data_IF_393690898453
#
_entry.id   IF_393690898453
#
_cell.length_a   1.000
_cell.length_b   1.000
_cell.length_c   1.000
_cell.angle_alpha   90.00
_cell.angle_beta   90.00
_cell.angle_gamma   90.00
#
_symmetry.space_group_name_H-M   'P 1'
#
loop_
_entity.id
_entity.type
_entity.pdbx_description
1 polymer ?
#
# COMPACT_ATOMS: atom_id res chain seq x y z
N UNK A 1 -0.90 -31.61 55.37
CA UNK A 1 -0.96 -32.71 54.54
C UNK A 1 0.57 -32.39 54.23
N UNK A 2 1.33 -33.68 55.20
CA UNK A 2 2.13 -35.07 54.96
C UNK A 2 2.52 -34.64 53.53
N UNK A 3 4.09 -35.65 53.19
CA UNK A 3 5.17 -35.60 53.67
C UNK A 3 6.43 -35.92 52.94
N UNK A 4 7.36 -35.55 53.47
CA UNK A 4 8.60 -35.82 53.18
C UNK A 4 9.03 -37.33 52.84
N UNK A 5 10.64 -36.58 51.87
CA UNK A 5 11.46 -37.85 50.95
C UNK A 5 11.34 -39.06 50.44
N UNK A 6 11.67 -39.70 49.85
CA UNK A 6 12.69 -40.94 49.49
C UNK A 6 12.85 -41.29 47.98
N UNK A 7 14.57 -41.36 47.94
CA UNK A 7 14.92 -41.81 46.86
C UNK A 7 15.42 -43.24 47.03
N UNK A 8 15.34 -44.07 45.74
CA UNK A 8 15.74 -45.90 45.79
C UNK A 8 15.76 -46.35 44.47
N UNK A 9 16.65 -46.60 44.74
CA UNK A 9 17.83 -47.30 43.11
C UNK A 9 17.21 -48.37 42.22
N UNK A 10 17.25 -48.58 41.75
CA UNK A 10 17.34 -49.99 40.40
C UNK A 10 16.93 -51.04 41.02
N UNK A 11 16.11 -51.59 39.85
CA UNK A 11 15.92 -52.84 38.86
C UNK A 11 15.96 -52.96 38.07
N UNK A 12 17.21 -53.55 37.18
CA UNK A 12 17.41 -54.39 35.93
C UNK A 12 16.78 -54.99 35.46
N UNK A 13 15.79 -54.84 34.32
CA UNK A 13 15.26 -55.89 33.27
C UNK A 13 15.96 -55.76 32.12
N UNK A 14 17.14 -56.32 31.80
CA UNK A 14 17.49 -56.82 30.64
C UNK A 14 16.47 -57.69 29.57
N UNK A 15 15.84 -56.74 28.45
CA UNK A 15 14.88 -57.78 27.43
C UNK A 15 15.78 -57.35 26.60
N UNK A 16 16.83 -57.75 25.92
CA UNK A 16 17.12 -57.90 24.51
C UNK A 16 16.28 -59.03 23.68
N UNK A 17 15.69 -57.92 22.76
CA UNK A 17 15.48 -58.23 21.32
C UNK A 17 15.47 -57.06 20.42
N UNK A 18 16.84 -57.55 19.44
CA UNK A 18 16.87 -57.24 18.12
C UNK A 18 15.27 -56.11 17.50
N UNK A 19 16.20 -55.47 17.08
CA UNK A 19 15.13 -54.40 15.99
C UNK A 19 15.66 -52.95 15.74
N UNK A 20 16.98 -53.31 14.71
CA UNK A 20 17.36 -51.91 13.89
C UNK A 20 16.30 -52.09 12.74
N UNK A 21 15.44 -51.01 13.19
CA UNK A 21 14.95 -50.05 12.45
C UNK A 21 14.71 -48.89 11.99
N UNK A 22 15.54 -48.12 11.02
CA UNK A 22 16.26 -47.46 10.23
C UNK A 22 15.61 -45.85 10.48
N UNK A 23 15.63 -45.32 11.14
CA UNK A 23 15.15 -43.70 11.00
C UNK A 23 14.69 -43.19 10.15
N UNK A 24 12.86 -43.10 9.87
CA UNK A 24 12.51 -41.92 8.96
C UNK A 24 12.66 -41.04 9.58
N UNK A 25 13.48 -39.90 8.58
CA UNK A 25 13.75 -38.69 8.43
C UNK A 25 12.31 -38.08 8.08
N UNK A 26 11.51 -37.55 8.46
CA UNK A 26 10.25 -36.92 8.47
C UNK A 26 11.23 -35.85 7.62
N UNK A 27 10.71 -35.84 5.79
CA UNK A 27 10.91 -34.72 5.14
C UNK A 27 9.95 -33.94 5.39
N UNK A 28 10.02 -32.54 5.69
CA UNK A 28 9.18 -31.57 5.90
C UNK A 28 8.89 -31.18 4.00
N UNK A 29 8.16 -31.52 3.93
CA UNK A 29 7.49 -30.69 2.86
C UNK A 29 7.35 -29.20 3.50
N UNK A 30 8.51 -28.60 2.58
CA UNK A 30 8.06 -27.11 2.40
C UNK A 30 6.49 -26.86 1.74
N UNK A 31 5.65 -26.75 1.58
CA UNK A 31 4.70 -25.77 1.02
C UNK A 31 4.74 -24.62 -0.10
N UNK A 32 5.62 -24.90 -1.04
CA UNK A 32 6.29 -23.84 -1.90
C UNK A 32 4.88 -23.00 -2.02
N UNK A 33 4.96 -22.68 -2.02
CA UNK A 33 3.69 -21.33 -2.26
C UNK A 33 3.74 -20.99 -4.13
N UNK A 34 3.04 -21.36 -4.63
CA UNK A 34 3.20 -20.82 -6.01
C UNK A 34 2.83 -19.88 -5.84
N UNK A 35 3.51 -18.63 -6.06
CA UNK A 35 3.63 -17.19 -6.16
C UNK A 35 2.52 -17.28 -7.10
N UNK A 36 1.70 -16.65 -7.16
CA UNK A 36 0.85 -16.54 -8.37
C UNK A 36 1.50 -14.89 -8.55
N UNK A 37 1.48 -14.14 -9.74
CA UNK A 37 1.83 -12.99 -10.44
C UNK A 37 0.45 -12.41 -10.15
N UNK A 38 0.36 -11.09 -9.22
CA UNK A 38 -0.88 -10.30 -8.93
C UNK A 38 -0.56 -9.54 -9.79
N UNK A 39 -0.26 -9.36 -10.86
CA UNK A 39 -0.10 -8.68 -12.17
C UNK A 39 -0.87 -9.49 -13.33
N UNK A 40 -0.80 -10.81 -13.46
CA UNK A 40 -1.33 -11.91 -14.07
C UNK A 40 -2.89 -11.81 -14.03
N UNK A 41 -3.72 -11.48 -15.14
CA UNK A 41 -5.15 -10.78 -15.60
C UNK A 41 -5.41 -9.64 -14.74
N UNK A 42 -4.39 -8.69 -14.60
CA UNK A 42 -4.86 -7.36 -13.39
C UNK A 42 -6.00 -6.65 -14.45
N UNK A 43 -6.65 -6.09 -14.46
CA UNK A 43 -7.45 -5.47 -15.16
C UNK A 43 -7.39 -3.90 -14.71
N UNK A 44 -6.35 -2.83 -14.88
CA UNK A 44 -6.15 -1.31 -14.39
C UNK A 44 -7.29 -0.81 -14.53
N UNK A 45 -8.43 -0.96 -14.01
CA UNK A 45 -9.91 -0.15 -14.66
C UNK A 45 -10.02 0.70 -13.41
N UNK A 46 -11.22 1.21 -13.37
CA UNK A 46 -11.72 2.13 -11.95
C UNK A 46 -12.59 1.31 -11.12
N UNK A 47 -12.55 0.09 -11.34
CA UNK A 47 -13.44 -0.50 -10.32
C UNK A 47 -12.42 -0.81 -9.26
N UNK A 48 -11.16 -0.45 -8.82
CA UNK A 48 -10.22 -0.68 -7.59
C UNK A 48 -9.88 0.53 -7.08
N UNK A 49 -9.90 0.24 -6.13
CA UNK A 49 -9.79 1.25 -4.39
C UNK A 49 -8.51 0.48 -4.22
N UNK A 50 -7.41 2.41 -3.97
CA UNK A 50 -6.08 1.70 -2.52
C UNK A 50 -6.86 2.06 -0.59
N UNK A 51 -6.77 1.19 -0.47
CA UNK A 51 -7.02 1.22 0.97
C UNK A 51 -5.19 2.08 1.92
N UNK A 52 -4.91 3.23 1.52
CA UNK A 52 -3.60 3.89 2.01
C UNK A 52 -3.91 3.87 3.51
N UNK A 53 -3.36 2.98 4.24
CA UNK A 53 -2.94 2.64 5.68
C UNK A 53 -1.72 3.52 6.39
N UNK A 54 -2.23 4.30 6.57
CA UNK A 54 -1.22 5.79 7.50
C UNK A 54 -1.70 5.16 8.99
N UNK A 55 0.17 4.99 9.16
CA UNK A 55 0.16 4.86 10.89
C UNK A 55 1.50 6.48 11.93
N UNK A 56 1.18 6.59 12.53
CA UNK A 56 2.33 7.24 13.21
C UNK A 56 3.51 7.56 13.45
N UNK A 57 4.41 8.07 13.43
CA UNK A 57 6.14 7.55 13.22
C UNK A 57 6.23 6.75 14.88
N UNK A 58 5.13 7.15 15.93
CA UNK A 58 5.66 6.55 17.08
C UNK A 58 4.78 5.32 17.24
N UNK A 59 4.12 4.57 16.49
CA UNK A 59 3.28 3.50 16.11
C UNK A 59 1.49 3.52 16.99
N UNK A 60 1.64 4.81 18.05
CA UNK A 60 0.23 4.45 17.92
C UNK A 60 -0.87 5.17 17.41
N UNK A 61 -0.68 5.74 16.43
CA UNK A 61 -2.36 5.76 15.75
C UNK A 61 -1.77 5.01 14.61
N UNK A 62 -3.23 4.64 14.28
CA UNK A 62 -3.38 4.41 12.44
C UNK A 62 -4.66 4.31 11.99
N UNK A 63 -4.92 4.38 11.17
CA UNK A 63 -6.01 4.87 10.49
C UNK A 63 -6.07 4.56 8.68
N UNK A 64 -6.90 4.80 8.40
CA UNK A 64 -7.11 4.57 6.64
C UNK A 64 -7.77 5.48 6.02
N UNK A 65 -7.64 5.81 4.95
CA UNK A 65 -8.20 6.37 3.95
C UNK A 65 -8.18 5.76 2.57
N UNK A 66 -9.11 6.13 1.89
CA UNK A 66 -9.58 5.54 0.77
C UNK A 66 -9.43 6.31 -0.68
N UNK A 67 -8.71 5.89 -2.08
CA UNK A 67 -8.21 6.25 -2.67
C UNK A 67 -9.18 5.87 -4.09
N UNK A 68 -9.44 6.28 -5.31
CA UNK A 68 -10.39 6.28 -6.03
C UNK A 68 -9.27 6.51 -7.68
N UNK A 69 -9.47 6.03 -7.97
CA UNK A 69 -8.08 6.61 -9.82
C UNK A 69 -9.04 6.81 -11.11
N UNK A 70 -8.42 7.08 -11.66
CA UNK A 70 -8.24 8.19 -13.09
C UNK A 70 -7.92 7.15 -14.50
N UNK A 71 -8.24 6.22 -14.38
CA UNK A 71 -7.37 5.33 -15.56
C UNK A 71 -7.84 6.21 -16.99
N UNK A 72 -8.92 6.84 -17.00
CA UNK A 72 -9.44 7.46 -17.93
C UNK A 72 -8.90 8.63 -18.54
N UNK A 73 -7.73 9.58 -17.57
CA UNK A 73 -7.46 10.68 -17.64
C UNK A 73 -5.79 9.94 -17.60
N UNK A 74 -5.16 9.43 -16.78
CA UNK A 74 -3.79 8.69 -16.60
C UNK A 74 -3.46 7.28 -16.03
N UNK A 75 -4.02 6.63 -17.35
CA UNK A 75 -3.44 5.29 -17.50
C UNK A 75 -2.53 4.39 -17.35
N UNK A 76 -1.29 5.51 -17.40
CA UNK A 76 -0.01 4.77 -17.53
C UNK A 76 0.01 4.92 -15.90
N UNK A 77 -0.36 6.40 -15.19
CA UNK A 77 -0.12 6.22 -13.94
C UNK A 77 -0.88 5.36 -12.57
N UNK A 78 -2.30 5.15 -13.27
CA UNK A 78 -2.81 4.26 -12.87
C UNK A 78 -2.23 2.77 -12.56
N UNK A 79 -1.73 2.54 -13.93
CA UNK A 79 -1.25 1.25 -13.89
C UNK A 79 0.24 1.18 -13.08
N UNK A 80 0.98 2.65 -13.35
CA UNK A 80 2.14 2.67 -12.53
C UNK A 80 2.28 2.16 -11.16
N UNK A 81 1.01 3.07 -10.02
CA UNK A 81 0.65 3.29 -8.90
C UNK A 81 0.38 1.78 -8.33
N UNK A 82 -0.90 0.97 -9.00
CA UNK A 82 -1.26 -0.34 -8.57
C UNK A 82 -0.22 -1.12 -8.92
N UNK A 83 0.64 -1.32 -9.98
CA UNK A 83 1.63 -2.19 -10.01
C UNK A 83 2.74 -2.21 -8.70
N UNK A 84 2.87 -0.94 -8.29
CA UNK A 84 4.03 -0.68 -7.48
C UNK A 84 3.21 -1.32 -6.01
N UNK A 85 2.09 -0.70 -5.93
CA UNK A 85 1.05 -1.27 -4.54
C UNK A 85 1.01 -3.05 -4.39
N UNK A 86 0.49 -3.30 -5.53
CA UNK A 86 0.56 -4.77 -5.59
C UNK A 86 2.01 -5.62 -5.34
N UNK A 87 3.18 -4.98 -5.92
CA UNK A 87 4.56 -5.33 -5.53
C UNK A 87 4.94 -4.96 -3.89
N UNK A 88 4.10 -4.25 -3.15
CA UNK A 88 3.90 -4.02 -2.30
C UNK A 88 5.58 -2.69 -2.12
N UNK A 89 5.74 -2.06 -3.01
CA UNK A 89 6.89 -1.45 -3.04
C UNK A 89 6.31 0.17 -2.49
N UNK A 90 5.33 0.19 -1.74
CA UNK A 90 5.27 1.30 -1.11
C UNK A 90 5.19 1.35 0.64
N UNK A 91 5.21 -0.30 1.15
CA UNK A 91 5.04 -0.38 2.21
C UNK A 91 5.94 0.20 3.20
N UNK A 92 5.51 0.71 4.10
CA UNK A 92 6.72 0.95 5.05
C UNK A 92 7.89 2.21 4.57
N UNK A 93 7.02 2.88 3.82
CA UNK A 93 7.77 4.31 3.17
C UNK A 93 7.43 5.06 3.65
N UNK A 94 8.29 6.27 3.97
CA UNK A 94 8.03 7.35 4.85
C UNK A 94 7.46 8.18 4.08
N UNK A 95 6.61 9.61 4.53
CA UNK A 95 5.92 10.80 4.29
C UNK A 95 7.04 11.75 4.50
N UNK A 96 7.67 11.79 3.88
CA UNK A 96 9.29 12.37 3.81
C UNK A 96 8.97 14.10 4.09
N UNK A 97 7.94 14.93 3.27
CA UNK A 97 7.73 15.83 2.87
C UNK A 97 5.97 15.96 3.18
N UNK A 98 5.57 16.91 4.21
CA UNK A 98 4.72 17.75 4.51
C UNK A 98 4.56 19.35 4.58
N UNK A 99 4.08 19.92 3.21
CA UNK A 99 3.68 21.02 3.90
C UNK A 99 2.75 21.94 3.71
N UNK A 100 2.14 22.67 4.77
CA UNK A 100 0.63 22.96 5.58
C UNK A 100 0.17 23.86 4.25
N UNK A 101 -1.25 23.58 3.96
CA UNK A 101 -2.02 24.08 2.80
C UNK A 101 -1.36 23.85 1.68
N UNK A 102 -0.71 22.97 1.66
CA UNK A 102 -0.17 22.47 -0.40
C UNK A 102 -0.45 20.98 -0.18
N UNK A 103 0.84 20.18 0.05
CA UNK A 103 1.02 18.85 -0.32
C UNK A 103 1.54 18.00 1.00
N UNK A 104 1.25 16.50 1.33
CA UNK A 104 2.06 15.75 1.51
C UNK A 104 2.57 15.34 0.35
N UNK A 105 3.96 14.98 0.48
CA UNK A 105 4.84 13.82 -0.52
C UNK A 105 5.50 12.92 -0.06
N UNK A 106 5.36 11.67 -0.74
CA UNK A 106 5.48 10.18 -0.45
C UNK A 106 5.96 9.21 -1.35
N UNK A 107 6.79 8.01 -1.32
CA UNK A 107 6.67 7.29 -2.42
C UNK A 107 7.89 7.09 -2.92
N UNK A 108 9.17 7.69 -1.99
CA UNK A 108 10.38 7.47 -2.59
C UNK A 108 11.03 5.96 -1.71
N UNK A 109 11.67 5.21 -2.28
CA UNK A 109 12.25 4.45 -1.54
C UNK A 109 13.13 4.27 -0.89
N UNK A 110 14.44 5.09 -0.80
CA UNK A 110 15.80 5.34 -0.39
C UNK A 110 14.88 6.57 1.21
N UNK A 111 13.56 7.08 1.21
CA UNK A 111 13.14 7.39 1.97
C UNK A 111 13.37 8.75 2.29
N UNK A 112 14.32 9.02 0.86
CA UNK A 112 14.98 10.49 0.45
C UNK A 112 13.75 11.15 -0.13
N UNK A 113 14.54 12.74 -1.12
CA UNK A 113 13.77 13.27 -1.93
C UNK A 113 13.91 12.77 -3.34
N UNK A 114 15.04 11.67 -3.86
CA UNK A 114 15.87 11.73 -4.68
C UNK A 114 15.37 9.88 -5.12
N UNK A 115 14.98 8.91 -4.74
CA UNK A 115 14.59 7.57 -4.72
C UNK A 115 13.35 7.48 -5.85
N UNK A 116 13.25 6.63 -6.56
CA UNK A 116 12.42 6.06 -7.22
C UNK A 116 12.35 4.56 -7.93
N UNK A 117 11.43 3.76 -8.95
CA UNK A 117 11.05 2.58 -9.01
C UNK A 117 12.04 1.78 -9.85
N UNK A 118 13.14 2.85 -10.49
CA UNK A 118 14.01 2.17 -11.40
C UNK A 118 14.18 2.36 -12.77
N UNK A 119 12.71 3.18 -13.23
CA UNK A 119 12.52 4.03 -14.41
C UNK A 119 11.32 4.83 -13.96
N UNK A 120 11.40 5.59 -15.40
CA UNK A 120 10.33 7.11 -15.27
C UNK A 120 9.26 6.66 -16.22
N UNK A 121 8.08 7.70 -16.45
CA UNK A 121 6.82 7.49 -17.04
C UNK A 121 6.55 8.60 -17.54
N UNK A 122 6.37 8.97 -18.79
CA UNK A 122 5.52 10.41 -19.56
C UNK A 122 4.43 10.93 -18.76
N UNK A 123 4.10 11.76 -18.92
CA UNK A 123 3.49 12.82 -18.37
C UNK A 123 2.30 12.26 -19.30
N UNK A 124 0.92 12.72 -18.25
CA UNK A 124 -0.59 12.60 -18.66
C UNK A 124 -0.79 13.27 -18.44
N UNK A 125 -0.69 14.82 -18.43
CA UNK A 125 -1.27 15.66 -18.30
C UNK A 125 -2.81 15.94 -18.54
N UNK A 126 -3.61 16.44 -17.58
CA UNK A 126 -5.35 16.39 -17.54
C UNK A 126 -5.56 17.54 -16.63
N UNK A 127 -7.45 17.63 -17.05
CA UNK A 127 -8.59 18.65 -16.65
C UNK A 127 -9.26 18.28 -15.27
N UNK A 128 -8.39 17.52 -14.91
CA UNK A 128 -8.27 17.51 -13.03
C UNK A 128 -7.61 18.20 -12.27
N UNK A 129 -8.53 19.10 -12.01
CA UNK A 129 -8.21 20.44 -10.96
C UNK A 129 -7.18 19.88 -9.03
N UNK A 130 -6.51 20.21 -8.82
CA UNK A 130 -5.41 20.22 -7.43
C UNK A 130 -6.38 20.47 -6.41
N UNK A 131 -7.26 19.94 -6.18
CA UNK A 131 -7.99 20.61 -4.74
C UNK A 131 -7.57 19.56 -3.53
N UNK A 132 -8.52 19.62 -2.27
CA UNK A 132 -7.94 18.52 -1.08
C UNK A 132 -8.29 17.23 -1.57
N UNK A 133 -7.64 16.57 -1.37
CA UNK A 133 -7.35 15.18 -1.67
C UNK A 133 -6.87 14.65 -3.20
N UNK A 134 -6.58 15.46 -4.06
CA UNK A 134 -6.11 15.30 -5.38
C UNK A 134 -4.80 14.39 -5.00
N UNK A 135 -4.87 13.12 -6.04
CA UNK A 135 -3.23 12.43 -5.46
C UNK A 135 -2.81 12.47 -7.12
N UNK A 136 -1.62 13.02 -7.22
CA UNK A 136 -0.97 13.76 -8.57
C UNK A 136 0.43 12.64 -8.37
N UNK A 137 1.23 12.70 -9.72
CA UNK A 137 2.20 11.64 -9.27
C UNK A 137 3.22 12.94 -9.40
N UNK A 138 4.82 12.97 -8.42
CA UNK A 138 5.83 13.95 -8.69
C UNK A 138 6.84 13.36 -9.43
N UNK A 139 7.42 14.80 -9.88
CA UNK A 139 8.46 14.59 -10.92
C UNK A 139 9.59 15.40 -10.78
N UNK A 140 10.99 15.19 -11.52
CA UNK A 140 11.89 16.08 -11.56
C UNK A 140 11.53 17.32 -12.66
N UNK A 141 12.34 17.78 -12.86
CA UNK A 141 12.15 19.20 -13.79
C UNK A 141 11.61 18.86 -15.42
N UNK A 142 12.13 17.47 -15.64
CA UNK A 142 11.46 16.79 -17.05
C UNK A 142 10.30 16.79 -16.78
N UNK A 143 9.13 17.06 -17.32
CA UNK A 143 7.97 16.24 -17.49
C UNK A 143 7.75 14.80 -17.69
N UNK A 144 8.55 14.22 -18.19
CA UNK A 144 8.39 12.83 -18.56
C UNK A 144 9.06 12.21 -17.22
N UNK A 145 9.67 12.62 -16.42
CA UNK A 145 10.81 11.68 -15.36
C UNK A 145 9.95 11.53 -14.49
N UNK A 146 8.54 11.02 -13.99
CA UNK A 146 7.49 11.00 -13.05
C UNK A 146 7.85 9.21 -12.58
N UNK A 147 8.07 8.63 -11.53
CA UNK A 147 8.19 7.66 -10.87
C UNK A 147 7.32 6.71 -10.12
N UNK A 148 8.00 6.75 -8.86
CA UNK A 148 7.05 6.23 -7.59
C UNK A 148 6.76 7.32 -6.70
N UNK A 149 7.39 8.51 -7.07
CA UNK A 149 6.90 9.47 -5.87
C UNK A 149 5.67 9.94 -6.15
N UNK A 150 4.97 10.21 -5.29
CA UNK A 150 3.28 10.66 -5.39
C UNK A 150 2.97 12.01 -4.16
N UNK A 151 2.19 12.70 -4.82
CA UNK A 151 2.09 13.85 -3.23
C UNK A 151 -0.46 13.43 -3.53
N UNK A 152 -0.72 14.65 -2.40
CA UNK A 152 -1.92 14.28 -1.96
C UNK A 152 -1.83 15.54 -1.53
N UNK A 153 -3.09 16.22 -2.45
CA UNK A 153 -3.07 18.14 -2.08
C UNK A 153 -3.73 18.12 -0.38
N UNK A 154 -3.35 19.21 0.47
CA UNK A 154 -4.12 19.55 1.36
C UNK A 154 -5.05 20.64 1.53
N UNK A 155 -4.87 21.11 0.26
CA UNK A 155 -5.67 22.23 -0.09
C UNK A 155 -6.26 22.28 -1.47
N UNK A 156 -6.17 23.19 -2.29
CA UNK A 156 -6.25 23.81 -3.29
C UNK A 156 -5.31 24.37 -4.22
N UNK A 157 -4.84 23.95 -4.89
CA UNK A 157 -3.22 24.01 -5.60
C UNK A 157 -3.34 24.21 -6.90
N UNK A 158 -4.62 25.48 -7.51
CA UNK A 158 -4.18 25.88 -9.11
C UNK A 158 -3.26 25.98 -9.66
N UNK A 159 -1.81 26.63 -9.12
CA UNK A 159 -1.07 26.47 -10.04
C UNK A 159 -0.09 25.20 -10.83
N UNK A 160 -0.57 24.11 -9.81
CA UNK A 160 -0.43 22.89 -10.59
C UNK A 160 -0.99 21.90 -11.56
N UNK A 161 -2.41 22.91 -11.86
CA UNK A 161 -3.32 22.38 -12.76
C UNK A 161 -2.81 22.91 -14.18
N UNK A 162 -3.14 21.29 -14.90
CA UNK A 162 -2.44 21.12 -15.99
C UNK A 162 -0.96 20.82 -16.21
N UNK A 163 0.07 20.85 -15.44
CA UNK A 163 1.22 20.64 -15.24
C UNK A 163 1.89 19.57 -14.60
N UNK A 164 0.82 18.69 -13.97
CA UNK A 164 0.99 17.61 -13.11
C UNK A 164 -0.05 16.29 -13.80
N UNK A 165 0.35 15.54 -13.30
CA UNK A 165 -0.39 14.04 -13.86
C UNK A 165 -1.17 13.49 -12.54
N UNK A 166 -2.61 13.83 -12.56
CA UNK A 166 -2.95 13.80 -11.66
C UNK A 166 -4.17 11.95 -11.58
N UNK A 167 -3.74 10.88 -10.80
CA UNK A 167 -4.51 9.79 -11.36
C UNK A 167 -5.24 9.43 -10.02
N UNK A 168 -5.45 9.92 -9.06
CA UNK A 168 -6.45 9.78 -8.10
C UNK A 168 -7.23 10.44 -7.13
N UNK A 169 -7.80 10.48 -6.31
CA UNK A 169 -8.36 11.23 -5.50
C UNK A 169 -9.07 10.23 -4.42
N UNK A 170 -8.98 10.85 -3.09
CA UNK A 170 -9.12 10.30 -1.50
C UNK A 170 -10.58 10.70 -1.77
N UNK A 171 -11.55 9.43 -1.44
CA UNK A 171 -12.85 9.69 -1.15
C UNK A 171 -13.58 9.76 0.26
N UNK A 172 -12.84 8.52 0.92
CA UNK A 172 -13.22 8.43 2.29
C UNK A 172 -11.77 9.11 3.39
N UNK A 173 -12.33 9.37 4.63
CA UNK A 173 -11.90 10.04 5.58
C UNK A 173 -10.48 10.90 5.31
N UNK A 174 -10.86 11.97 4.13
CA UNK A 174 -10.23 13.17 3.56
C UNK A 174 -9.48 13.67 5.07
N UNK A 175 -9.89 13.92 6.07
CA UNK A 175 -9.86 14.41 7.05
C UNK A 175 -8.54 14.01 7.85
N UNK A 176 -7.97 13.01 7.58
CA UNK A 176 -6.99 12.01 7.93
C UNK A 176 -5.71 12.99 7.75
N UNK A 177 -5.78 13.66 6.40
CA UNK A 177 -4.82 14.56 5.56
C UNK A 177 -4.42 15.53 6.54
N UNK A 178 -5.11 16.10 7.46
CA UNK A 178 -4.75 16.88 8.66
C UNK A 178 -3.82 16.75 9.93
N UNK A 179 -3.94 15.37 9.90
CA UNK A 179 -3.47 14.77 10.95
C UNK A 179 -2.12 14.20 10.50
N UNK A 180 -1.71 13.99 9.39
CA UNK A 180 -0.25 13.08 8.54
C UNK A 180 0.73 14.42 8.95
N UNK A 181 1.63 13.74 9.52
CA UNK A 181 3.31 14.53 10.00
C UNK A 181 4.03 13.85 9.37
N UNK A 182 5.53 14.84 9.32
CA UNK A 182 6.86 14.59 8.24
C UNK A 182 6.96 13.27 9.56
N UNK A 183 7.56 12.43 8.60
CA UNK A 183 8.12 11.22 9.62
C UNK A 183 7.09 10.11 9.77
N UNK A 184 5.93 10.51 9.75
CA UNK A 184 4.63 9.13 9.55
C UNK A 184 5.19 8.02 8.11
N UNK A 185 4.98 7.24 8.26
CA UNK A 185 4.63 5.93 7.36
C UNK A 185 3.20 5.40 6.53
N UNK A 186 3.65 5.29 5.17
CA UNK A 186 2.81 4.51 4.70
C UNK A 186 3.01 2.79 5.13
N UNK A 187 2.01 2.28 6.22
CA UNK A 187 2.39 0.82 6.49
C UNK A 187 2.30 -0.27 5.87
N UNK A 188 1.02 0.40 4.51
CA UNK A 188 0.19 -0.62 3.96
C UNK A 188 -0.50 0.13 2.74
N UNK A 189 -0.60 -0.03 1.55
CA UNK A 189 -1.48 0.10 0.36
C UNK A 189 -2.22 -1.15 0.03
N UNK A 190 -3.72 -1.35 0.56
CA UNK A 190 -4.12 -2.69 0.05
C UNK A 190 -5.17 -1.99 -1.36
N UNK A 191 -5.14 -3.03 -2.22
CA UNK A 191 -5.76 -2.99 -3.24
C UNK A 191 -7.20 -3.90 -3.36
N UNK A 192 -8.15 -3.14 -3.30
CA UNK A 192 -9.66 -4.15 -3.34
C UNK A 192 -10.15 -3.62 -4.70
N UNK A 193 -11.44 -4.50 -4.84
CA UNK A 193 -12.44 -3.85 -5.42
C UNK A 193 -13.42 -3.39 -4.99
N UNK A 194 -14.03 -2.13 -5.47
CA UNK A 194 -14.62 -1.25 -5.09
C UNK A 194 -16.05 -2.03 -5.08
N UNK A 195 -16.33 -3.04 -5.85
CA UNK A 195 -17.75 -3.50 -5.66
C UNK A 195 -17.61 -4.98 -3.94
N UNK A 196 -15.83 -5.05 -3.66
CA UNK A 196 -16.41 -5.43 -2.46
C UNK A 196 -16.15 -4.79 -1.14
N UNK A 197 -16.05 -3.59 -1.32
CA UNK A 197 -15.59 -2.39 -0.36
C UNK A 197 -16.86 -1.81 -0.40
N UNK A 198 -17.99 -1.17 -1.40
CA UNK A 198 -19.12 -0.68 -0.88
C UNK A 198 -20.32 -1.55 -1.21
N UNK A 199 -20.55 -3.05 -2.26
CA UNK A 199 -21.45 -3.32 -2.37
C UNK A 199 -21.74 -3.01 -3.65
N UNK A 200 -22.96 -3.55 -4.10
CA UNK A 200 -23.56 -3.10 -5.98
C UNK A 200 -23.12 -1.87 -6.27
N UNK A 201 -23.76 -0.93 -5.38
CA UNK A 201 -24.35 0.49 -5.87
C UNK A 201 -22.46 1.33 -5.85
N UNK A 202 -21.50 0.31 -5.78
CA UNK A 202 -20.09 0.90 -5.52
C UNK A 202 -19.79 2.52 -6.71
N UNK A 203 -20.10 1.96 -8.12
CA UNK A 203 -19.99 3.19 -9.00
C UNK A 203 -20.98 4.42 -8.79
N UNK A 204 -22.00 4.78 -8.23
CA UNK A 204 -22.78 5.56 -7.91
C UNK A 204 -22.41 6.16 -6.26
N UNK A 205 -21.46 5.70 -5.62
CA UNK A 205 -21.13 6.03 -4.66
C UNK A 205 -19.76 6.40 -4.47
N UNK A 206 -19.00 6.31 -5.57
CA UNK A 206 -17.71 6.91 -5.76
C UNK A 206 -17.49 7.85 -6.76
N UNK A 207 -19.21 7.74 -6.89
CA UNK A 207 -19.84 9.09 -8.17
C UNK A 207 -19.84 10.37 -7.49
N UNK A 208 -21.00 10.41 -6.24
CA UNK A 208 -20.95 10.35 -5.43
C UNK A 208 -20.07 11.33 -3.93
N UNK A 209 -19.36 10.64 -3.88
CA UNK A 209 -18.09 11.01 -3.25
C UNK A 209 -16.82 11.53 -4.07
N UNK A 210 -17.11 11.85 -5.55
CA UNK A 210 -16.24 12.46 -5.87
C UNK A 210 -16.30 13.80 -6.12
N UNK A 211 -15.35 14.41 -5.62
CA UNK A 211 -15.46 16.10 -5.87
C UNK A 211 -15.67 16.84 -7.23
N UNK A 212 -14.90 16.21 -8.09
CA UNK A 212 -15.20 16.04 -9.97
C UNK A 212 -16.35 15.54 -10.63
N UNK A 213 -16.66 14.86 -9.90
CA UNK A 213 -18.51 14.04 -10.49
C UNK A 213 -17.65 12.91 -11.36
N UNK A 214 -16.88 12.47 -11.41
CA UNK A 214 -16.15 11.72 -12.31
C UNK A 214 -16.37 10.18 -11.92
N UNK A 215 -16.69 9.19 -12.59
CA UNK A 215 -16.88 7.78 -12.63
C UNK A 215 -16.75 7.23 -13.75
#
# INVERSE_FOLDING_TARGET
>A
MKRTLLIFSIILILFSFYGCKKSETQKEEKMETKTVDPLKNFDFNKDYLALFVWQSKDGKEEDTMVIRFYPDKAPNHVKNFLTLSLKKFYNGLIIFRVEPKFVIQTGSPDNTNMGGPGYTIDAEFNDINHIKGTVAMARAQDPNSAGSQFYICLDSTPHLDGKYTVFGQVIENIDLLDKISKGDYMKEIKIVKAKDFYGENYRKIIKDKDPHGEY
#
